data_IF_099381087596
#
_entry.id   IF_099381087596
#
_cell.length_a   1.000
_cell.length_b   1.000
_cell.length_c   1.000
_cell.angle_alpha   90.00
_cell.angle_beta   90.00
_cell.angle_gamma   90.00
#
_symmetry.space_group_name_H-M   'P 1'
#
loop_
_entity.id
_entity.type
_entity.pdbx_description
1 polymer ?
#
# COMPACT_ATOMS: atom_id res chain seq x y z
N UNK A 1 13.51 45.28 -7.88
CA UNK A 1 12.46 46.46 -7.35
C UNK A 1 11.09 46.36 -8.04
N UNK A 2 10.30 46.22 -7.73
CA UNK A 2 8.94 46.40 -8.30
C UNK A 2 7.59 45.97 -6.91
N UNK A 3 7.48 46.93 -6.25
CA UNK A 3 6.64 47.18 -5.31
C UNK A 3 5.20 46.95 -6.29
N UNK A 4 4.80 45.84 -5.70
CA UNK A 4 2.99 45.99 -5.81
C UNK A 4 2.42 46.28 -4.34
N UNK A 5 1.63 47.08 -4.35
CA UNK A 5 0.78 47.61 -3.07
C UNK A 5 -0.78 46.69 -3.99
N UNK A 6 -1.46 45.79 -3.01
CA UNK A 6 -2.88 45.59 -3.41
C UNK A 6 -3.24 45.85 -1.98
N UNK A 7 -4.23 47.15 -1.77
CA UNK A 7 -5.21 47.31 -1.25
C UNK A 7 -6.17 47.94 -1.84
N UNK A 8 -7.35 46.72 -1.34
CA UNK A 8 -9.09 46.72 -1.79
C UNK A 8 -9.31 46.40 -0.55
N UNK A 9 -10.40 46.93 0.02
CA UNK A 9 -11.30 46.38 0.99
C UNK A 9 -12.46 45.72 0.38
N UNK A 10 -13.01 44.54 0.93
CA UNK A 10 -14.60 43.83 0.18
C UNK A 10 -14.58 43.11 -0.88
N UNK A 11 -13.99 41.91 -0.16
CA UNK A 11 -14.19 40.58 -0.86
C UNK A 11 -15.25 39.62 -0.20
N UNK A 12 -16.57 39.44 -0.43
CA UNK A 12 -16.97 38.12 0.92
C UNK A 12 -16.04 37.35 1.12
N UNK A 13 -15.01 36.81 0.45
CA UNK A 13 -13.69 35.57 0.34
C UNK A 13 -13.08 35.76 1.22
N UNK A 14 -13.00 36.12 2.45
CA UNK A 14 -11.70 36.29 3.24
C UNK A 14 -11.66 34.81 3.54
N UNK A 15 -10.21 34.03 2.78
CA UNK A 15 -9.62 33.05 3.61
C UNK A 15 -9.00 33.35 5.14
N UNK A 16 -9.50 32.31 6.06
CA UNK A 16 -9.01 32.37 7.33
C UNK A 16 -7.62 32.44 7.36
N UNK A 17 -7.42 33.53 8.08
CA UNK A 17 -5.64 33.55 8.41
C UNK A 17 -4.73 32.32 8.49
N UNK A 18 -5.41 30.97 9.26
CA UNK A 18 -4.68 30.18 9.24
C UNK A 18 -4.16 29.27 7.94
N UNK A 19 -4.60 29.18 6.67
CA UNK A 19 -4.28 28.87 5.51
C UNK A 19 -3.26 29.75 5.15
N UNK A 20 -3.19 31.15 5.24
CA UNK A 20 -1.32 31.57 4.81
C UNK A 20 -0.37 31.16 5.52
N UNK A 21 -0.75 31.19 6.92
CA UNK A 21 0.59 30.75 7.87
C UNK A 21 0.90 29.02 7.38
N UNK A 22 0.10 28.85 7.41
CA UNK A 22 -0.02 27.06 6.58
C UNK A 22 1.01 27.13 5.53
N UNK A 23 0.84 27.84 4.45
CA UNK A 23 1.69 27.80 3.46
C UNK A 23 2.74 28.60 3.60
N UNK A 24 3.20 29.60 4.36
CA UNK A 24 4.62 29.87 4.82
C UNK A 24 5.40 28.94 5.53
N UNK A 25 4.89 27.61 6.37
CA UNK A 25 5.42 26.51 7.09
C UNK A 25 5.72 25.81 5.72
N UNK A 26 5.01 25.69 4.84
CA UNK A 26 5.22 24.52 3.36
C UNK A 26 6.51 24.93 2.90
N UNK A 27 7.32 26.16 2.51
CA UNK A 27 8.22 26.79 1.72
C UNK A 27 9.65 26.06 2.47
N UNK A 28 9.73 25.01 3.53
CA UNK A 28 11.15 24.66 4.30
C UNK A 28 10.76 23.13 4.34
N UNK A 29 10.76 22.29 2.98
CA UNK A 29 11.09 21.16 2.78
C UNK A 29 12.54 21.02 2.68
N UNK A 30 12.82 20.00 2.72
CA UNK A 30 14.55 20.43 2.19
C UNK A 30 14.11 19.79 1.00
N UNK A 31 15.21 20.51 -0.20
CA UNK A 31 15.21 20.05 -1.55
C UNK A 31 15.73 18.76 -1.86
N UNK A 32 15.58 17.30 -1.22
CA UNK A 32 16.11 16.06 -1.49
C UNK A 32 14.77 15.05 -1.89
N UNK A 33 13.51 15.61 -1.65
CA UNK A 33 12.76 14.74 -2.85
C UNK A 33 12.56 15.34 -3.99
N UNK A 34 13.66 14.62 -5.18
CA UNK A 34 13.63 14.75 -6.34
C UNK A 34 12.07 14.13 -6.91
N UNK A 35 11.61 15.12 -7.42
CA UNK A 35 10.80 15.12 -8.56
C UNK A 35 11.09 13.93 -9.44
N UNK A 36 9.53 12.80 -9.26
CA UNK A 36 9.56 11.62 -10.00
C UNK A 36 9.25 11.89 -11.76
N UNK A 37 10.14 11.81 -12.84
CA UNK A 37 9.38 12.00 -13.74
C UNK A 37 9.08 9.98 -13.78
N UNK A 38 8.51 9.71 -15.28
CA UNK A 38 8.14 8.34 -15.61
C UNK A 38 9.15 7.37 -15.53
N UNK A 39 10.93 8.00 -15.90
CA UNK A 39 12.07 7.40 -15.73
C UNK A 39 11.91 7.10 -14.02
N UNK A 40 11.48 7.95 -13.18
CA UNK A 40 12.22 7.47 -11.89
C UNK A 40 10.76 6.41 -11.29
N UNK A 41 9.96 6.27 -11.62
CA UNK A 41 9.40 5.24 -11.50
C UNK A 41 9.66 3.51 -11.44
N UNK A 42 9.75 3.28 -10.25
CA UNK A 42 10.58 2.18 -10.38
C UNK A 42 10.21 1.03 -11.08
N UNK A 43 11.32 0.18 -12.04
CA UNK A 43 10.54 -1.13 -12.73
C UNK A 43 9.08 -0.89 -13.32
N UNK A 44 8.31 -1.11 -13.89
CA UNK A 44 7.43 -0.79 -14.26
C UNK A 44 7.48 -0.53 -15.94
N UNK A 45 8.25 -1.15 -16.59
CA UNK A 45 8.71 -0.95 -18.22
C UNK A 45 7.19 -1.31 -18.96
N UNK A 46 6.98 -2.31 -18.91
CA UNK A 46 5.26 -2.72 -19.86
C UNK A 46 4.64 -1.46 -19.35
N UNK A 47 4.00 -1.12 -18.45
CA UNK A 47 2.75 0.04 -18.10
C UNK A 47 3.26 1.53 -18.65
N UNK A 48 4.67 1.90 -18.23
CA UNK A 48 5.29 2.67 -18.87
C UNK A 48 5.01 3.14 -20.01
N UNK A 49 5.57 1.77 -21.17
CA UNK A 49 5.43 1.63 -22.37
C UNK A 49 4.31 1.60 -23.48
N UNK A 50 3.35 1.08 -22.50
CA UNK A 50 2.03 1.45 -22.67
C UNK A 50 1.31 2.90 -22.63
N UNK A 51 1.38 3.46 -21.19
CA UNK A 51 0.90 4.92 -21.43
C UNK A 51 1.63 5.94 -22.31
N UNK A 52 2.85 5.52 -22.24
CA UNK A 52 4.23 6.48 -23.56
C UNK A 52 3.71 6.25 -24.45
N UNK A 53 3.31 5.45 -25.14
CA UNK A 53 2.88 4.83 -26.74
C UNK A 53 1.51 5.27 -26.59
N UNK A 54 0.39 5.51 -25.61
CA UNK A 54 -0.89 6.34 -25.59
C UNK A 54 -0.90 7.88 -25.88
N UNK A 55 0.11 8.27 -24.79
CA UNK A 55 0.27 9.65 -24.74
C UNK A 55 0.83 10.41 -26.83
N UNK A 56 2.11 9.40 -27.03
CA UNK A 56 2.44 10.05 -28.05
C UNK A 56 1.66 10.12 -29.31
N UNK A 57 0.64 8.89 -29.22
CA UNK A 57 -0.71 9.19 -30.35
C UNK A 57 -1.81 9.48 -30.33
N UNK A 58 -1.78 10.68 -28.82
CA UNK A 58 -3.05 11.42 -28.65
C UNK A 58 -4.12 10.04 -28.30
N UNK A 59 -4.29 9.26 -27.95
CA UNK A 59 -5.21 7.84 -27.84
C UNK A 59 -5.30 7.40 -26.29
N UNK A 60 -5.31 8.52 -25.41
CA UNK A 60 -5.47 7.71 -23.75
C UNK A 60 -6.62 7.49 -23.74
N UNK A 61 -6.72 6.26 -23.35
CA UNK A 61 -8.42 5.85 -22.72
C UNK A 61 -8.53 6.96 -21.83
N UNK A 62 -10.19 7.01 -21.65
CA UNK A 62 -10.91 7.76 -20.74
C UNK A 62 -10.76 7.30 -19.36
N UNK A 63 -10.29 5.72 -19.31
CA UNK A 63 -10.60 5.09 -18.21
C UNK A 63 -9.34 3.98 -17.99
N UNK A 64 -8.28 4.42 -17.20
CA UNK A 64 -7.89 3.01 -16.87
C UNK A 64 -7.40 2.27 -15.28
N UNK A 65 -7.84 0.89 -15.61
CA UNK A 65 -7.45 0.34 -14.03
C UNK A 65 -5.96 -0.11 -14.15
N UNK A 66 -5.28 0.41 -13.03
CA UNK A 66 -3.81 -0.09 -12.80
C UNK A 66 -4.46 -1.25 -11.73
N UNK A 67 -3.85 -2.30 -12.19
CA UNK A 67 -3.94 -3.48 -11.26
C UNK A 67 -2.65 -3.67 -10.65
N UNK A 68 -2.28 -4.65 -9.36
CA UNK A 68 -1.46 -4.82 -8.33
C UNK A 68 -1.12 -4.83 -6.74
N UNK A 69 -0.16 -5.64 -6.63
CA UNK A 69 0.13 -5.08 -5.18
C UNK A 69 0.46 -3.76 -4.33
N UNK A 70 0.12 -3.34 -3.16
CA UNK A 70 0.44 -2.30 -2.77
C UNK A 70 1.64 -1.66 -2.64
N UNK A 71 2.17 -0.56 -2.67
CA UNK A 71 3.43 -0.15 -2.64
C UNK A 71 4.36 -0.37 -3.69
N UNK A 72 3.45 -0.85 -4.88
CA UNK A 72 4.27 -1.09 -6.25
C UNK A 72 4.68 -0.46 -6.99
N UNK A 73 3.70 1.55 -6.78
CA UNK A 73 4.32 2.18 -7.77
C UNK A 73 3.47 2.95 -8.41
N UNK A 74 1.81 1.89 -8.20
CA UNK A 74 0.60 2.26 -9.38
C UNK A 74 0.27 3.79 -8.99
N UNK A 75 0.03 4.42 -7.77
CA UNK A 75 0.07 6.00 -7.45
C UNK A 75 0.99 6.58 -8.33
N UNK A 76 2.50 6.46 -7.83
CA UNK A 76 3.17 7.35 -8.28
C UNK A 76 2.92 7.46 -9.95
N UNK A 77 2.90 6.45 -10.74
CA UNK A 77 2.64 6.21 -12.30
C UNK A 77 1.11 6.87 -12.63
N UNK A 78 0.25 7.32 -11.79
CA UNK A 78 -0.67 7.91 -12.17
C UNK A 78 -0.69 9.06 -11.48
N UNK A 79 0.46 9.51 -10.60
CA UNK A 79 1.00 10.92 -10.76
C UNK A 79 1.59 11.81 -11.94
N UNK A 80 2.47 10.92 -12.31
CA UNK A 80 2.83 11.33 -13.74
C UNK A 80 2.54 11.31 -14.85
N UNK A 81 1.86 10.11 -14.75
CA UNK A 81 0.42 10.17 -15.88
C UNK A 81 -0.31 11.49 -15.64
N UNK A 82 -0.53 11.90 -14.99
CA UNK A 82 -1.58 13.25 -14.67
C UNK A 82 -0.28 14.23 -14.98
N UNK A 83 0.26 14.36 -14.52
CA UNK A 83 1.68 15.51 -14.93
C UNK A 83 1.75 15.58 -16.60
N UNK A 84 2.44 14.51 -17.27
CA UNK A 84 2.40 14.15 -18.16
C UNK A 84 0.99 14.80 -19.32
N UNK A 85 -0.10 14.46 -19.13
CA UNK A 85 -1.32 14.87 -19.58
C UNK A 85 -1.92 16.62 -19.47
N UNK A 86 -1.13 17.07 -18.28
CA UNK A 86 -1.39 18.64 -17.92
C UNK A 86 -0.02 19.56 -18.62
N UNK A 87 1.40 18.73 -18.60
CA UNK A 87 2.65 19.69 -18.58
C UNK A 87 2.55 21.01 -19.42
N UNK A 88 2.96 21.89 -18.78
CA UNK A 88 2.56 23.08 -19.62
C UNK A 88 3.73 23.49 -20.83
N UNK A 89 5.18 22.86 -19.92
CA UNK A 89 6.34 23.06 -20.62
C UNK A 89 6.58 22.03 -22.33
N UNK A 90 6.64 21.08 -22.02
CA UNK A 90 6.23 19.83 -22.87
C UNK A 90 5.38 18.97 -23.13
N UNK A 91 5.04 18.72 -24.78
CA UNK A 91 3.81 17.84 -24.80
C UNK A 91 4.00 16.42 -24.41
N UNK A 92 2.99 16.02 -23.81
CA UNK A 92 3.02 14.73 -23.50
C UNK A 92 4.66 14.36 -22.86
N UNK A 93 5.31 15.32 -21.76
CA UNK A 93 6.18 14.67 -21.31
C UNK A 93 6.05 15.67 -20.22
N UNK A 94 7.04 15.02 -18.64
CA UNK A 94 6.98 15.45 -17.62
C UNK A 94 8.18 16.87 -17.80
N UNK A 95 7.91 17.69 -17.23
CA UNK A 95 9.16 18.59 -17.15
C UNK A 95 9.36 18.73 -15.38
N UNK A 96 8.20 18.75 -14.69
CA UNK A 96 8.46 18.48 -12.85
C UNK A 96 8.54 20.30 -12.50
N UNK A 97 8.89 20.84 -13.60
CA UNK A 97 9.50 22.01 -13.13
C UNK A 97 7.88 23.62 -13.08
N UNK A 98 7.21 23.33 -14.27
CA UNK A 98 6.18 24.45 -14.44
C UNK A 98 5.22 24.15 -13.42
N UNK A 99 4.22 25.23 -13.77
CA UNK A 99 3.07 25.65 -12.33
C UNK A 99 2.49 24.03 -12.38
N UNK A 100 1.89 23.55 -13.23
CA UNK A 100 0.79 22.39 -13.37
C UNK A 100 1.70 21.14 -12.87
N UNK A 101 2.93 21.16 -13.22
CA UNK A 101 3.39 19.72 -12.27
C UNK A 101 3.72 20.12 -11.12
N UNK A 102 4.19 20.86 -10.68
CA UNK A 102 4.50 22.00 -9.04
C UNK A 102 3.01 21.57 -8.42
N UNK A 103 1.93 22.11 -9.27
CA UNK A 103 0.64 22.12 -8.23
C UNK A 103 0.22 20.11 -8.24
N UNK A 104 0.52 19.61 -9.05
CA UNK A 104 0.31 18.33 -9.24
C UNK A 104 0.67 17.42 -7.84
N UNK A 105 2.49 17.81 -7.95
CA UNK A 105 3.44 17.03 -7.00
C UNK A 105 2.66 17.33 -5.58
N UNK A 106 2.15 18.71 -5.55
CA UNK A 106 2.18 18.92 -3.83
C UNK A 106 0.52 18.40 -3.50
N UNK A 107 -0.82 17.78 -4.74
CA UNK A 107 -1.23 17.54 -4.55
C UNK A 107 -2.63 18.67 -4.53
N UNK A 108 -2.97 19.90 -5.14
CA UNK A 108 -3.27 21.05 -4.61
C UNK A 108 -3.68 21.50 -5.95
N UNK A 109 -3.91 20.66 -7.56
CA UNK A 109 -3.71 21.44 -8.87
C UNK A 109 -5.35 21.17 -8.76
N UNK A 110 -6.12 22.34 -8.90
CA UNK A 110 -8.26 22.59 -8.96
C UNK A 110 -8.54 20.95 -10.01
N UNK A 111 -7.90 21.01 -11.04
CA UNK A 111 -8.19 19.92 -12.29
C UNK A 111 -7.71 18.46 -12.39
N UNK A 112 -6.89 17.99 -11.24
CA UNK A 112 -5.93 17.17 -10.44
C UNK A 112 -6.93 16.58 -9.30
N UNK A 113 -7.79 15.85 -9.35
CA UNK A 113 -8.39 15.10 -7.90
C UNK A 113 -8.27 13.95 -7.23
N UNK A 114 -8.08 13.36 -6.56
CA UNK A 114 -7.55 12.29 -5.93
C UNK A 114 -8.83 11.77 -4.61
N UNK A 115 -8.80 10.70 -4.72
CA UNK A 115 -10.17 10.27 -3.75
C UNK A 115 -9.14 8.73 -3.58
N UNK A 116 -9.86 8.95 -2.53
CA UNK A 116 -9.05 7.46 -1.61
C UNK A 116 -10.32 7.06 -0.02
N UNK A 117 -10.23 5.88 0.05
CA UNK A 117 -10.84 5.28 1.22
C UNK A 117 -10.58 6.18 2.25
N UNK A 118 -11.59 6.58 3.20
CA UNK A 118 -11.93 7.43 4.25
C UNK A 118 -12.48 6.66 5.53
N UNK A 119 -12.39 7.11 6.72
CA UNK A 119 -13.29 6.25 7.79
C UNK A 119 -14.08 7.18 7.30
N UNK A 120 -15.38 6.44 8.49
CA UNK A 120 -16.97 6.85 8.18
C UNK A 120 -16.98 7.94 8.86
N UNK A 121 -16.07 8.44 9.70
CA UNK A 121 -16.02 9.92 10.14
C UNK A 121 -14.98 10.32 9.76
N UNK A 122 -15.14 11.34 8.56
CA UNK A 122 -13.92 12.25 8.00
C UNK A 122 -13.45 13.17 8.92
N UNK A 123 -12.51 13.24 9.52
CA UNK A 123 -11.78 14.52 9.56
C UNK A 123 -10.55 15.03 9.00
N UNK A 124 -10.81 16.34 8.98
CA UNK A 124 -9.73 16.77 8.25
C UNK A 124 -8.18 16.80 8.13
N UNK A 125 -7.96 16.16 9.74
CA UNK A 125 -6.19 15.39 9.95
C UNK A 125 -6.09 14.28 9.00
N UNK A 126 -6.83 13.67 8.81
CA UNK A 126 -6.77 12.31 8.47
C UNK A 126 -6.52 12.31 6.48
N UNK A 127 -7.18 13.75 6.34
CA UNK A 127 -7.17 13.68 4.66
C UNK A 127 -5.62 14.49 4.69
N UNK A 128 -5.33 15.41 4.82
CA UNK A 128 -4.00 15.96 5.27
C UNK A 128 -2.65 15.13 5.77
N UNK A 129 -2.78 14.18 6.76
CA UNK A 129 -2.07 13.02 6.98
C UNK A 129 -1.68 12.55 5.36
N UNK A 130 -2.91 12.02 4.98
CA UNK A 130 -2.75 11.35 3.23
C UNK A 130 -2.24 11.86 2.23
N UNK A 131 -2.67 13.24 2.51
CA UNK A 131 -2.27 14.38 1.10
C UNK A 131 -0.23 14.14 1.63
N UNK A 132 -0.14 14.74 3.01
CA UNK A 132 1.73 14.86 3.26
C UNK A 132 2.43 13.48 2.95
N UNK A 133 1.94 12.33 3.63
CA UNK A 133 2.61 11.25 3.31
C UNK A 133 2.83 10.65 1.74
N UNK A 134 1.65 10.56 0.89
CA UNK A 134 1.68 10.76 -0.47
C UNK A 134 2.66 11.95 -1.12
N UNK A 135 2.94 12.99 -0.45
CA UNK A 135 3.84 13.97 -1.02
C UNK A 135 5.39 13.68 -0.32
N UNK A 136 5.00 13.28 0.49
CA UNK A 136 6.56 13.03 0.99
C UNK A 136 7.01 11.66 0.16
N UNK A 137 6.54 11.02 -0.23
CA UNK A 137 6.84 9.65 -0.59
C UNK A 137 5.80 9.05 -1.56
N UNK A 138 5.94 9.05 -2.78
CA UNK A 138 4.66 8.64 -3.80
C UNK A 138 4.16 6.91 -3.33
N UNK A 139 5.29 6.41 -2.49
CA UNK A 139 5.14 5.00 -2.61
C UNK A 139 4.88 4.48 -1.49
N UNK A 140 4.39 5.67 -0.56
CA UNK A 140 4.34 5.52 1.11
C UNK A 140 3.23 4.50 0.82
N UNK A 141 2.70 4.13 2.18
CA UNK A 141 1.25 2.85 1.98
C UNK A 141 0.69 4.22 3.48
N UNK A 142 -0.34 4.42 3.25
CA UNK A 142 -1.28 5.18 4.17
C UNK A 142 -2.41 4.43 4.75
N UNK A 143 -1.63 4.14 6.19
CA UNK A 143 -3.26 2.98 7.08
C UNK A 143 -4.19 3.59 7.39
N UNK A 144 -4.98 3.71 7.51
CA UNK A 144 -6.24 4.17 8.56
C UNK A 144 -6.78 3.12 9.62
N UNK A 145 -7.17 3.55 10.91
CA UNK A 145 -6.98 3.07 12.13
C UNK A 145 -8.60 2.20 11.87
N UNK A 146 -9.57 3.07 11.11
CA UNK A 146 -10.93 2.37 11.31
C UNK A 146 -10.94 1.43 10.20
N UNK A 147 -12.05 0.98 9.60
CA UNK A 147 -12.57 0.55 8.32
C UNK A 147 -12.78 1.42 7.40
N UNK A 148 -12.24 1.73 6.45
CA UNK A 148 -12.37 2.94 5.48
C UNK A 148 -13.21 2.61 4.22
N UNK A 149 -13.79 3.34 3.79
CA UNK A 149 -14.65 3.19 2.62
C UNK A 149 -14.57 4.23 1.28
N UNK A 150 -15.06 3.92 0.25
CA UNK A 150 -14.80 5.39 -0.67
C UNK A 150 -16.97 5.78 -0.51
N UNK A 151 -16.77 6.75 0.07
CA UNK A 151 -18.09 6.97 0.02
C UNK A 151 -19.72 7.39 -1.12
N UNK A 152 -20.44 7.15 -1.46
CA UNK A 152 -21.05 7.58 -2.57
C UNK A 152 -21.39 9.08 -2.57
N UNK A 153 -20.91 9.82 -1.71
CA UNK A 153 -20.73 11.36 -2.29
C UNK A 153 -19.61 12.39 -2.72
N UNK A 154 -18.54 11.71 -2.29
CA UNK A 154 -17.91 11.70 -3.02
C UNK A 154 -17.54 11.43 -4.45
N UNK A 155 -17.88 10.66 -4.37
CA UNK A 155 -18.25 9.77 -6.09
C UNK A 155 -18.98 10.88 -7.03
N UNK A 156 -20.11 11.40 -6.51
CA UNK A 156 -21.43 11.93 -6.98
C UNK A 156 -20.84 13.23 -7.15
N UNK A 157 -20.35 14.16 -6.01
CA UNK A 157 -18.94 15.21 -6.25
C UNK A 157 -18.12 15.48 -7.28
N UNK A 158 -17.76 13.93 -7.33
CA UNK A 158 -16.61 14.18 -8.48
C UNK A 158 -17.12 14.48 -9.63
N UNK A 159 -18.15 13.89 -9.79
CA UNK A 159 -18.89 13.77 -11.09
C UNK A 159 -19.73 15.11 -11.54
N UNK A 160 -19.97 16.01 -10.64
CA UNK A 160 -20.74 17.35 -10.90
C UNK A 160 -19.61 17.91 -11.44
N UNK A 161 -18.20 17.90 -10.57
CA UNK A 161 -17.04 18.38 -10.91
C UNK A 161 -16.42 18.13 -12.17
N UNK A 162 -16.53 17.09 -12.92
CA UNK A 162 -16.22 16.23 -13.92
C UNK A 162 -16.90 17.54 -15.45
N UNK A 163 -18.11 17.37 -14.84
CA UNK A 163 -19.15 18.02 -15.73
C UNK A 163 -18.96 19.26 -16.52
N UNK A 164 -17.87 20.06 -15.40
CA UNK A 164 -17.40 21.65 -15.60
C UNK A 164 -16.37 21.25 -16.70
N UNK A 165 -15.65 22.64 -17.27
CA UNK A 165 -14.88 22.85 -18.04
C UNK A 165 -13.59 22.75 -17.30
N UNK A 166 -12.21 22.28 -17.43
CA UNK A 166 -10.94 22.49 -16.90
C UNK A 166 -11.13 24.09 -16.45
N UNK A 167 -10.06 24.34 -15.56
CA UNK A 167 -9.73 25.85 -14.79
C UNK A 167 -8.71 26.11 -15.64
N UNK A 168 -7.86 25.51 -15.41
CA UNK A 168 -6.28 25.98 -15.36
C UNK A 168 -5.19 24.49 -16.53
N UNK A 169 -5.91 23.28 -16.36
CA UNK A 169 -5.50 22.16 -16.88
C UNK A 169 -5.67 22.11 -18.54
N UNK A 170 -5.24 21.33 -19.71
CA UNK A 170 -5.84 20.67 -20.25
C UNK A 170 -6.81 19.68 -20.55
N UNK A 171 -6.78 18.96 -19.91
CA UNK A 171 -7.58 17.59 -19.53
C UNK A 171 -7.68 17.68 -17.81
N UNK A 172 -8.77 17.55 -17.61
CA UNK A 172 -9.28 16.83 -15.75
C UNK A 172 -8.68 15.39 -15.55
N UNK A 173 -8.02 15.19 -14.68
CA UNK A 173 -7.40 13.50 -14.00
C UNK A 173 -8.38 13.42 -12.67
N UNK A 174 -8.91 12.71 -12.89
CA UNK A 174 -9.08 12.06 -11.14
C UNK A 174 -8.59 10.92 -10.87
N UNK A 175 -7.78 10.57 -9.86
CA UNK A 175 -7.24 9.37 -9.67
C UNK A 175 -8.14 8.68 -8.14
N UNK A 176 -8.29 7.28 -8.00
CA UNK A 176 -9.35 7.00 -7.67
C UNK A 176 -8.62 5.60 -6.96
N UNK A 177 -7.92 5.49 -5.81
CA UNK A 177 -7.33 4.86 -5.46
C UNK A 177 -8.21 3.27 -4.28
N UNK A 178 -7.27 2.48 -4.37
CA UNK A 178 -8.06 1.07 -3.40
C UNK A 178 -9.64 0.94 -3.97
N UNK A 179 -9.87 1.18 -5.10
CA UNK A 179 -11.50 0.91 -5.99
C UNK A 179 -12.04 -0.42 -5.01
N UNK A 180 -11.47 -1.25 -4.92
CA UNK A 180 -11.83 -2.05 -4.01
C UNK A 180 -12.83 -2.13 -2.67
N UNK A 181 -12.29 -1.03 -1.88
CA UNK A 181 -12.79 -0.20 -0.91
C UNK A 181 -14.14 0.32 -1.23
N UNK A 182 -14.61 0.76 -2.45
CA UNK A 182 -15.98 1.49 -2.92
C UNK A 182 -17.36 0.58 -2.14
N UNK A 183 -18.15 1.67 -1.33
CA UNK A 183 -19.14 1.48 -1.03
C UNK A 183 -19.80 0.85 -2.45
N UNK A 184 -21.09 -0.71 -2.40
CA UNK A 184 -21.49 -1.05 -3.54
C UNK A 184 -22.58 0.06 -4.47
N UNK A 185 -23.12 1.22 -3.65
CA UNK A 185 -23.32 2.57 -3.86
C UNK A 185 -22.67 3.27 -4.67
N UNK A 186 -21.32 3.64 -4.46
CA UNK A 186 -20.54 4.02 -4.68
C UNK A 186 -20.06 3.59 -6.49
N UNK A 187 -19.57 2.23 -6.07
CA UNK A 187 -19.41 1.41 -7.24
C UNK A 187 -20.54 2.08 -8.51
N UNK A 188 -22.06 1.46 -8.65
CA UNK A 188 -22.64 1.58 -9.41
C UNK A 188 -22.70 3.02 -10.02
N UNK A 189 -22.86 3.99 -8.99
CA UNK A 189 -23.02 5.30 -8.85
C UNK A 189 -21.48 5.92 -10.19
N UNK A 190 -20.62 5.23 -10.33
CA UNK A 190 -19.65 5.51 -10.56
C UNK A 190 -19.52 4.92 -12.43
N UNK A 191 -20.53 3.90 -12.68
CA UNK A 191 -20.93 2.86 -13.76
C UNK A 191 -21.30 4.35 -15.13
N UNK A 192 -22.08 5.26 -14.53
CA UNK A 192 -22.35 6.32 -15.41
C UNK A 192 -21.42 6.92 -16.02
N UNK A 193 -20.35 7.08 -15.19
CA UNK A 193 -19.48 8.00 -15.98
C UNK A 193 -18.02 7.20 -16.26
N UNK A 194 -18.53 5.96 -16.20
CA UNK A 194 -17.09 5.15 -17.07
C UNK A 194 -17.80 4.72 -18.71
N UNK A 195 -19.44 4.63 -18.58
CA UNK A 195 -19.97 4.48 -19.76
C UNK A 195 -19.61 5.63 -20.14
N UNK A 196 -20.16 6.82 -20.34
CA UNK A 196 -20.19 8.32 -20.87
C UNK A 196 -19.02 9.27 -19.98
N UNK A 197 -17.83 8.79 -20.25
CA UNK A 197 -17.10 9.83 -19.65
C UNK A 197 -17.23 11.31 -20.49
N UNK A 198 -16.99 12.25 -19.39
CA UNK A 198 -16.99 13.55 -20.12
C UNK A 198 -15.86 14.13 -20.85
N UNK A 199 -16.45 14.99 -21.88
CA UNK A 199 -15.30 15.11 -22.52
C UNK A 199 -13.91 15.82 -21.68
N UNK A 200 -12.54 15.33 -22.40
CA UNK A 200 -11.35 16.15 -21.74
C UNK A 200 -11.21 15.71 -20.24
N UNK A 201 -11.57 14.77 -20.54
CA UNK A 201 -11.36 14.00 -18.64
C UNK A 201 -10.56 12.27 -18.73
N UNK A 202 -9.86 11.97 -17.79
CA UNK A 202 -9.03 11.11 -17.58
C UNK A 202 -9.71 10.63 -16.46
N UNK A 203 -9.80 9.00 -15.67
CA UNK A 203 -9.95 8.14 -14.62
C UNK A 203 -9.31 7.58 -14.48
N UNK A 204 -8.51 7.65 -13.52
CA UNK A 204 -7.54 6.30 -13.19
C UNK A 204 -7.41 5.91 -11.73
N UNK A 205 -7.84 4.64 -12.16
CA UNK A 205 -8.52 3.75 -10.76
C UNK A 205 -7.12 2.45 -10.36
N UNK A 206 -7.10 2.63 -9.50
CA UNK A 206 -6.23 1.53 -8.43
C UNK A 206 -6.19 0.22 -7.64
N UNK A 207 -6.44 -0.37 -7.94
CA UNK A 207 -6.66 -1.87 -7.11
C UNK A 207 -5.76 -2.68 -6.83
N UNK A 208 -6.29 -3.32 -5.96
CA UNK A 208 -4.51 -4.56 -5.50
C UNK A 208 -5.25 -5.72 -5.92
N UNK A 209 -6.84 -5.89 -5.58
CA UNK A 209 -7.35 -7.08 -5.61
C UNK A 209 -8.41 -7.01 -7.03
N UNK A 210 -8.58 -7.24 -8.33
CA UNK A 210 -9.49 -7.26 -9.40
C UNK A 210 -11.21 -8.01 -9.15
N UNK A 211 -10.63 -9.05 -8.38
CA UNK A 211 -11.94 -9.88 -8.31
C UNK A 211 -12.49 -9.78 -7.34
N UNK A 212 -12.40 -8.50 -6.55
CA UNK A 212 -13.51 -7.69 -5.36
C UNK A 212 -13.71 -6.65 -6.04
N UNK A 213 -14.17 -5.82 -7.57
CA UNK A 213 -14.26 -5.05 -8.48
C UNK A 213 -15.71 -5.98 -8.91
N UNK A 214 -16.48 -5.35 -9.35
CA UNK A 214 -18.15 -5.45 -10.04
C UNK A 214 -17.40 -5.94 -11.87
N UNK A 215 -17.47 -6.53 -11.94
CA UNK A 215 -17.11 -6.98 -13.84
C UNK A 215 -17.66 -6.11 -14.68
N UNK A 216 -18.58 -5.59 -14.46
CA UNK A 216 -19.03 -3.85 -15.19
C UNK A 216 -17.93 -2.67 -15.05
N UNK A 217 -17.56 -2.48 -13.45
CA UNK A 217 -16.56 -1.31 -13.61
C UNK A 217 -14.99 -2.04 -14.83
N UNK A 218 -14.40 -2.83 -14.74
CA UNK A 218 -13.63 -4.21 -14.85
C UNK A 218 -13.88 -3.83 -16.57
N UNK A 219 -14.73 -4.17 -17.01
CA UNK A 219 -14.94 -4.25 -18.50
C UNK A 219 -14.66 -2.96 -19.45
N UNK A 220 -15.35 -2.02 -19.03
CA UNK A 220 -15.28 -0.42 -18.93
C UNK A 220 -13.69 0.15 -18.59
N UNK A 221 -12.79 -0.67 -17.84
CA UNK A 221 -11.66 0.33 -17.91
C UNK A 221 -10.46 -0.30 -18.84
N UNK A 222 -9.43 0.23 -19.16
CA UNK A 222 -8.12 -0.11 -20.13
C UNK A 222 -7.26 -0.80 -18.74
N UNK A 223 -7.44 -2.03 -18.57
CA UNK A 223 -6.69 -2.98 -17.34
C UNK A 223 -5.16 -2.41 -17.80
N UNK A 224 -4.22 -2.44 -16.91
CA UNK A 224 -2.43 -2.08 -16.84
C UNK A 224 -2.57 -2.78 -15.44
N UNK A 225 -1.57 -4.15 -15.73
CA UNK A 225 -0.74 -4.77 -14.72
C UNK A 225 0.78 -4.48 -14.46
N UNK A 226 0.59 -4.01 -12.69
CA UNK A 226 2.03 -3.69 -12.27
C UNK A 226 2.71 -5.00 -11.49
N UNK A 227 3.84 -5.36 -12.13
CA UNK A 227 4.33 -6.54 -11.99
C UNK A 227 4.84 -5.90 -10.18
N UNK A 228 5.86 -7.01 -9.86
CA UNK A 228 6.62 -6.72 -8.61
C UNK A 228 7.53 -6.06 -8.58
N UNK A 229 8.50 -5.34 -8.33
CA UNK A 229 9.74 -4.85 -8.05
C UNK A 229 11.00 -5.75 -7.79
N UNK A 230 11.79 -5.69 -8.57
CA UNK A 230 13.20 -6.87 -8.45
C UNK A 230 13.40 -6.47 -7.17
N UNK A 231 14.21 -7.05 -6.34
CA UNK A 231 14.54 -6.75 -4.64
C UNK A 231 16.02 -5.86 -4.72
N UNK A 232 16.92 -6.33 -6.32
CA UNK A 232 18.15 -5.28 -6.14
C UNK A 232 17.66 -4.02 -6.37
N UNK A 233 16.57 -3.56 -6.93
CA UNK A 233 16.13 -1.85 -7.21
C UNK A 233 15.30 -1.59 -6.19
N UNK A 234 15.06 -2.55 -5.51
CA UNK A 234 14.33 -2.07 -4.10
C UNK A 234 15.39 -1.77 -3.33
N UNK A 235 16.77 -2.76 -2.67
CA UNK A 235 17.86 -2.41 -2.04
C UNK A 235 18.33 -1.36 -2.87
N UNK A 236 18.71 -1.04 -4.04
CA UNK A 236 19.52 -0.18 -4.19
C UNK A 236 18.80 1.48 -4.05
N UNK A 237 17.57 1.57 -4.03
CA UNK A 237 16.34 2.60 -3.90
C UNK A 237 16.48 2.78 -1.98
N UNK A 238 16.78 1.70 -1.30
CA UNK A 238 16.79 1.81 -0.10
C UNK A 238 17.97 2.45 0.78
N UNK A 239 19.01 2.61 -0.50
CA UNK A 239 20.70 2.86 0.36
C UNK A 239 20.43 4.21 -0.49
N UNK A 240 20.00 4.58 -1.65
CA UNK A 240 20.27 6.04 -2.53
C UNK A 240 19.22 6.93 -1.56
N UNK A 241 18.43 6.61 -1.26
CA UNK A 241 17.55 7.84 -1.16
C UNK A 241 16.92 7.53 0.48
N UNK A 242 16.51 6.35 0.89
CA UNK A 242 16.28 6.25 2.75
C UNK A 242 17.97 5.67 3.29
N UNK A 243 18.99 5.53 2.61
CA UNK A 243 20.48 5.67 3.76
C UNK A 243 20.24 5.02 4.56
N UNK A 244 19.60 3.74 4.34
CA UNK A 244 19.49 2.78 4.83
C UNK A 244 21.05 1.66 4.82
N UNK A 245 21.66 1.31 5.79
CA UNK A 245 23.07 0.35 5.72
C UNK A 245 22.39 -0.94 5.25
N UNK A 246 23.88 -1.52 4.25
CA UNK A 246 23.30 -2.17 3.52
C UNK A 246 22.97 -3.84 3.56
N UNK A 247 23.77 -4.26 4.81
CA UNK A 247 22.72 -5.55 5.33
C UNK A 247 20.72 -5.36 5.72
N UNK A 248 20.97 -4.29 6.13
CA UNK A 248 19.37 -3.93 6.45
C UNK A 248 18.65 -3.83 5.09
N UNK A 249 19.26 -3.10 3.74
CA UNK A 249 18.55 -2.92 3.00
C UNK A 249 18.38 -3.86 2.07
N UNK A 250 19.37 -5.06 2.35
CA UNK A 250 19.02 -6.40 1.69
C UNK A 250 18.10 -7.07 2.39
N UNK A 251 18.13 -7.17 3.56
CA UNK A 251 17.05 -8.07 4.14
C UNK A 251 15.57 -7.25 4.30
N UNK A 252 15.31 -5.89 3.83
CA UNK A 252 14.23 -5.37 3.77
C UNK A 252 13.67 -5.34 2.25
N UNK A 253 14.59 -5.58 1.33
CA UNK A 253 13.90 -5.43 0.15
C UNK A 253 13.89 -6.70 -0.43
N UNK A 254 14.36 -8.27 0.56
CA UNK A 254 13.79 -9.45 0.33
C UNK A 254 12.68 -9.86 0.88
N UNK A 255 12.28 -8.75 2.16
CA UNK A 255 11.22 -9.47 2.58
C UNK A 255 10.09 -8.55 2.25
N UNK A 256 10.05 -7.51 1.98
CA UNK A 256 9.13 -6.69 1.21
C UNK A 256 8.44 -7.29 -0.32
N UNK A 257 9.07 -8.53 -0.31
CA UNK A 257 8.46 -8.95 -1.55
C UNK A 257 7.96 -8.32 -2.87
N UNK A 258 9.02 -7.74 -3.71
CA UNK A 258 8.80 -6.82 -4.37
C UNK A 258 7.97 -5.79 -4.30
N UNK A 259 7.51 -5.23 -3.37
CA UNK A 259 6.53 -3.98 -2.96
C UNK A 259 7.61 -2.51 -2.23
N UNK A 260 8.21 -1.75 -2.69
CA UNK A 260 9.24 -0.79 -2.20
C UNK A 260 8.51 0.26 -0.94
N UNK A 261 7.10 -0.06 -1.17
CA UNK A 261 6.07 0.61 0.15
C UNK A 261 6.26 -0.19 1.06
N UNK A 262 6.14 -1.36 0.94
CA UNK A 262 6.39 -2.60 2.12
C UNK A 262 7.94 -2.46 2.71
N UNK A 263 9.22 -2.29 1.53
CA UNK A 263 10.38 -1.96 2.44
C UNK A 263 10.58 -0.68 3.24
N UNK A 264 9.80 0.48 2.55
CA UNK A 264 10.14 1.78 3.61
C UNK A 264 9.08 1.69 4.93
N UNK A 265 8.19 1.01 5.06
CA UNK A 265 7.30 0.92 6.10
C UNK A 265 8.26 -0.24 7.30
N UNK A 266 9.04 -1.15 6.79
CA UNK A 266 10.38 -1.50 7.59
C UNK A 266 11.26 -0.52 8.41
N UNK A 267 11.55 0.69 7.39
CA UNK A 267 12.68 1.26 7.49
C UNK A 267 12.51 2.07 8.48
N UNK A 268 10.61 2.98 8.39
CA UNK A 268 9.91 3.52 9.44
C UNK A 268 9.97 2.82 10.91
N UNK A 269 10.74 1.23 10.67
CA UNK A 269 10.40 0.58 12.44
C UNK A 269 9.19 -0.09 12.95
N UNK A 270 8.47 0.08 12.30
CA UNK A 270 6.91 -0.47 12.92
C UNK A 270 6.62 -1.97 12.23
N UNK A 271 7.11 -2.16 11.07
CA UNK A 271 6.97 -3.55 10.43
C UNK A 271 8.27 -4.60 10.91
N UNK A 272 9.40 -3.61 11.38
CA UNK A 272 10.50 -4.81 12.31
C UNK A 272 10.08 -5.15 13.28
N UNK A 273 8.91 -4.47 14.00
CA UNK A 273 8.58 -4.48 15.97
C UNK A 273 7.87 -5.86 15.29
N UNK A 274 6.81 -5.50 14.29
CA UNK A 274 6.07 -6.39 13.84
C UNK A 274 6.77 -8.18 13.47
N UNK A 275 7.82 -8.21 13.34
CA UNK A 275 8.35 -9.36 12.33
C UNK A 275 9.47 -9.60 13.70
N UNK A 276 9.86 -8.64 14.76
CA UNK A 276 10.44 -9.67 15.65
C UNK A 276 9.15 -10.22 16.68
N UNK A 277 8.06 -9.74 17.01
CA UNK A 277 7.03 -9.89 17.11
C UNK A 277 6.35 -11.36 17.34
N UNK A 278 6.60 -11.83 15.63
CA UNK A 278 6.09 -12.86 14.92
C UNK A 278 7.47 -14.02 15.59
N UNK A 279 8.60 -13.53 15.85
CA UNK A 279 9.13 -14.43 15.50
C UNK A 279 9.39 -14.80 16.98
N UNK A 280 9.18 -14.14 17.71
CA UNK A 280 8.63 -14.46 19.43
C UNK A 280 7.57 -14.97 19.87
N UNK A 281 6.55 -15.08 18.97
CA UNK A 281 5.50 -15.84 19.36
C UNK A 281 5.69 -17.49 19.03
N UNK A 282 6.59 -17.61 17.43
CA UNK A 282 6.89 -18.97 17.36
C UNK A 282 7.44 -19.30 18.56
N UNK A 283 8.88 -18.63 19.12
CA UNK A 283 9.24 -19.09 20.21
C UNK A 283 8.35 -19.89 21.34
N UNK A 284 7.52 -18.62 21.63
CA UNK A 284 7.04 -19.14 22.63
C UNK A 284 5.58 -20.33 22.72
N UNK A 285 5.59 -20.27 21.22
CA UNK A 285 4.89 -21.09 20.89
C UNK A 285 5.27 -22.88 21.06
N UNK A 286 6.59 -23.01 20.41
CA UNK A 286 7.29 -23.88 20.66
C UNK A 286 7.98 -24.45 21.89
N UNK A 287 8.50 -23.45 22.68
CA UNK A 287 9.21 -23.60 24.25
C UNK A 287 8.93 -22.95 25.52
N UNK A 288 7.28 -22.45 25.62
CA UNK A 288 7.11 -22.27 26.68
C UNK A 288 5.40 -23.39 27.01
N UNK A 289 5.21 -23.36 28.27
CA UNK A 289 3.83 -23.43 29.09
C UNK A 289 2.51 -23.04 28.07
N UNK A 290 1.68 -23.42 28.45
CA UNK A 290 0.52 -22.87 27.64
C UNK A 290 -0.07 -21.10 28.65
N UNK A 291 0.16 -20.98 29.69
CA UNK A 291 -0.02 -20.02 30.52
C UNK A 291 0.97 -18.96 29.64
N UNK A 292 2.11 -19.05 29.52
CA UNK A 292 3.08 -18.06 28.61
C UNK A 292 2.54 -17.80 27.10
N UNK A 293 1.75 -18.99 26.66
CA UNK A 293 1.29 -18.69 25.11
C UNK A 293 -0.23 -17.57 25.14
N UNK A 294 -0.87 -17.90 26.35
CA UNK A 294 -2.06 -17.28 26.61
C UNK A 294 -1.95 -15.36 26.82
N UNK A 295 -0.56 -15.24 27.66
CA UNK A 295 -0.15 -13.88 28.33
C UNK A 295 0.63 -13.16 26.99
N UNK A 296 1.03 -13.95 26.23
CA UNK A 296 1.90 -13.33 24.98
C UNK A 296 1.03 -13.05 24.16
N UNK A 297 -0.16 -13.92 24.05
CA UNK A 297 -0.98 -13.25 22.72
C UNK A 297 -1.80 -11.95 23.33
N UNK A 298 -2.22 -11.96 24.40
CA UNK A 298 -2.61 -11.13 25.67
C UNK A 298 -2.14 -9.51 24.91
N UNK A 299 -0.42 -9.59 25.32
CA UNK A 299 0.61 -8.82 25.15
C UNK A 299 -0.04 -7.98 23.51
N UNK A 300 0.31 -8.75 22.79
CA UNK A 300 0.47 -8.98 21.48
C UNK A 300 -1.02 -7.91 20.75
N UNK A 301 -2.15 -8.71 21.31
CA UNK A 301 -3.12 -7.91 21.11
C UNK A 301 -4.00 -6.34 21.73
N UNK A 302 -2.80 -6.02 22.49
CA UNK A 302 -3.04 -4.74 23.61
C UNK A 302 -2.34 -3.83 22.70
N UNK A 303 -0.97 -4.44 21.83
CA UNK A 303 0.20 -3.59 21.23
C UNK A 303 -0.51 -3.43 19.90
N UNK A 304 -1.18 -4.39 19.06
CA UNK A 304 -1.21 -4.23 17.82
C UNK A 304 -2.86 -4.16 17.14
N UNK A 305 -3.18 -3.71 16.44
CA UNK A 305 -4.58 -3.71 15.54
C UNK A 305 -4.70 -4.89 14.20
N UNK A 306 -6.15 -4.69 14.18
CA UNK A 306 -5.96 -6.13 13.51
C UNK A 306 -5.18 -6.39 12.46
N UNK A 307 -4.90 -5.29 12.06
CA UNK A 307 -4.30 -5.21 10.18
C UNK A 307 -2.75 -5.80 10.64
N UNK A 308 -1.86 -4.97 11.67
CA UNK A 308 -0.44 -5.52 11.93
C UNK A 308 -0.41 -6.81 12.35
N UNK A 309 -1.59 -7.44 12.89
CA UNK A 309 -1.81 -9.23 13.55
C UNK A 309 -2.37 -9.71 11.95
N UNK A 310 -2.40 -9.17 10.83
CA UNK A 310 -2.54 -9.89 9.77
C UNK A 310 -1.24 -10.29 9.17
N UNK A 311 -0.48 -8.31 9.52
CA UNK A 311 0.80 -8.86 8.44
C UNK A 311 1.63 -9.49 9.24
N UNK A 312 2.04 -10.16 10.60
CA UNK A 312 2.21 -10.90 11.51
C UNK A 312 2.46 -12.51 11.11
N UNK A 313 1.15 -12.90 10.70
CA UNK A 313 1.30 -13.91 9.45
C UNK A 313 1.76 -14.13 8.34
N UNK A 314 2.12 -12.99 7.37
CA UNK A 314 2.42 -12.91 6.20
C UNK A 314 4.38 -13.06 6.80
N UNK A 315 4.93 -12.65 7.92
CA UNK A 315 6.35 -12.81 8.68
C UNK A 315 6.54 -13.66 8.95
N UNK A 316 5.37 -14.96 9.64
CA UNK A 316 4.95 -16.11 9.89
C UNK A 316 5.24 -16.91 8.87
N UNK A 317 4.81 -16.84 7.82
CA UNK A 317 5.07 -17.81 6.43
C UNK A 317 6.02 -17.57 5.86
N UNK A 318 6.70 -16.06 5.75
CA UNK A 318 8.49 -16.00 5.54
C UNK A 318 9.20 -16.72 6.03
N UNK A 319 8.84 -16.79 7.56
CA UNK A 319 10.09 -17.44 8.26
C UNK A 319 9.93 -19.12 8.43
N UNK A 320 8.65 -19.51 8.31
CA UNK A 320 8.42 -20.76 8.00
C UNK A 320 8.97 -21.17 6.48
N UNK A 321 8.73 -20.71 5.17
CA UNK A 321 9.54 -21.11 4.46
C UNK A 321 11.10 -21.39 4.44
N UNK A 322 11.64 -20.02 5.23
CA UNK A 322 12.97 -19.99 5.47
C UNK A 322 13.74 -21.16 6.52
N UNK A 323 12.88 -21.75 7.65
CA UNK A 323 13.03 -22.68 8.72
C UNK A 323 12.74 -24.21 7.32
N UNK A 324 11.50 -24.10 6.53
CA UNK A 324 11.80 -25.43 5.73
C UNK A 324 12.95 -25.00 4.43
N UNK A 325 13.64 -24.25 4.11
CA UNK A 325 14.52 -24.49 3.22
C UNK A 325 16.29 -24.73 4.04
N UNK A 326 16.11 -24.38 5.07
CA UNK A 326 17.25 -24.76 5.82
C UNK A 326 17.31 -26.39 5.81
N UNK A 327 16.45 -26.90 6.27
CA UNK A 327 16.37 -28.63 6.39
C UNK A 327 16.50 -29.07 4.88
N UNK A 328 16.17 -28.36 3.64
CA UNK A 328 16.69 -28.93 2.37
C UNK A 328 18.24 -28.63 2.00
N UNK A 329 18.42 -27.20 2.46
CA UNK A 329 19.76 -26.95 1.52
C UNK A 329 20.83 -26.14 2.55
N UNK A 330 21.93 -26.33 2.71
CA UNK A 330 22.88 -25.43 3.84
C UNK A 330 22.87 -24.14 3.48
N UNK A 331 22.60 -23.65 2.20
CA UNK A 331 23.08 -22.51 1.76
C UNK A 331 22.02 -21.22 1.89
N UNK A 332 22.86 -20.25 3.21
CA UNK A 332 22.35 -19.21 3.80
C UNK A 332 21.63 -18.60 2.53
N UNK A 333 21.95 -18.11 1.75
CA UNK A 333 22.04 -16.91 0.91
C UNK A 333 20.63 -17.14 0.24
N UNK A 334 19.85 -18.54 0.10
CA UNK A 334 18.67 -18.47 -0.22
C UNK A 334 17.46 -18.15 0.56
N UNK A 335 17.61 -17.74 1.95
CA UNK A 335 17.00 -17.16 2.82
C UNK A 335 16.94 -15.65 3.24
N UNK A 336 15.30 -15.50 3.43
CA UNK A 336 14.74 -14.28 2.98
C UNK A 336 15.46 -13.95 4.18
N UNK A 337 15.59 -14.11 5.82
CA UNK A 337 15.75 -13.81 6.48
C UNK A 337 16.82 -14.12 7.56
N UNK A 338 17.77 -13.84 6.62
CA UNK A 338 19.30 -14.26 6.59
C UNK A 338 19.74 -14.05 8.22
N UNK A 339 19.77 -12.68 8.51
CA UNK A 339 20.38 -12.05 9.82
C UNK A 339 19.92 -12.59 10.91
N UNK A 340 18.71 -13.79 11.30
CA UNK A 340 18.40 -14.87 12.15
C UNK A 340 18.98 -16.25 11.64
N UNK A 341 19.80 -16.28 10.72
CA UNK A 341 19.87 -17.74 10.47
C UNK A 341 19.71 -18.80 11.07
N UNK A 342 21.15 -18.68 12.11
CA UNK A 342 21.22 -19.61 12.93
C UNK A 342 20.41 -19.65 13.89
N UNK A 343 18.92 -18.75 14.06
CA UNK A 343 18.10 -19.08 15.21
C UNK A 343 16.93 -19.87 13.94
N UNK A 344 16.88 -19.60 12.66
CA UNK A 344 15.96 -20.53 12.12
C UNK A 344 16.67 -22.20 11.97
N UNK A 345 17.73 -22.27 11.69
CA UNK A 345 18.30 -23.78 12.17
C UNK A 345 18.11 -24.33 13.42
N UNK A 346 18.30 -23.85 14.43
CA UNK A 346 17.96 -23.86 15.66
C UNK A 346 16.05 -24.48 15.37
N UNK A 347 15.46 -23.57 15.09
CA UNK A 347 13.47 -24.10 15.15
C UNK A 347 13.74 -24.97 13.83
N UNK A 348 14.41 -24.99 13.05
CA UNK A 348 14.10 -26.44 11.54
C UNK A 348 14.53 -27.44 12.63
N UNK A 349 15.16 -28.03 13.97
CA UNK A 349 15.43 -29.49 14.28
C UNK A 349 14.72 -29.79 15.30
N UNK A 350 13.42 -28.64 15.66
CA UNK A 350 12.50 -28.49 16.31
C UNK A 350 11.23 -29.24 15.19
N UNK A 351 11.37 -29.43 13.99
CA UNK A 351 10.21 -30.16 13.16
C UNK A 351 10.63 -31.09 12.59
N UNK A 352 11.68 -31.42 12.60
CA UNK A 352 12.48 -32.99 12.26
C UNK A 352 12.09 -33.29 10.94
N UNK A 353 10.90 -33.01 10.84
CA UNK A 353 11.04 -33.65 8.51
C UNK A 353 9.91 -32.43 8.22
N UNK A 354 10.35 -32.24 6.73
CA UNK A 354 9.93 -31.45 5.91
C UNK A 354 8.25 -31.26 5.66
N UNK A 355 7.46 -32.67 5.75
CA UNK A 355 5.96 -32.21 5.86
C UNK A 355 5.49 -31.38 7.01
N UNK A 356 5.80 -31.93 8.18
CA UNK A 356 6.07 -30.84 9.12
C UNK A 356 5.49 -29.11 8.99
N UNK A 357 6.62 -29.06 8.63
CA UNK A 357 6.68 -27.74 7.92
C UNK A 357 5.46 -26.94 6.61
N UNK A 358 5.65 -28.20 5.53
CA UNK A 358 4.24 -27.72 5.10
C UNK A 358 3.07 -27.84 5.53
N UNK A 359 2.61 -28.61 7.32
CA UNK A 359 1.43 -28.65 7.37
C UNK A 359 1.03 -27.16 8.72
N UNK A 360 2.76 -26.60 8.51
CA UNK A 360 2.74 -25.48 9.34
C UNK A 360 2.18 -24.10 8.62
N UNK A 361 3.24 -24.44 7.17
CA UNK A 361 2.64 -23.61 6.34
C UNK A 361 1.17 -23.36 5.89
N UNK A 362 0.54 -24.57 5.56
CA UNK A 362 -0.84 -24.90 5.58
C UNK A 362 -1.53 -24.15 6.51
N UNK A 363 -1.49 -24.59 7.59
CA UNK A 363 -1.99 -24.27 8.78
C UNK A 363 -2.04 -22.52 8.94
N UNK A 364 -0.85 -21.55 8.90
CA UNK A 364 -0.58 -20.54 9.00
C UNK A 364 -1.18 -19.71 8.12
N UNK A 365 -1.35 -20.12 6.67
CA UNK A 365 -1.66 -19.44 5.57
C UNK A 365 -3.31 -19.51 5.93
N UNK A 366 -4.05 -20.94 6.24
CA UNK A 366 -5.57 -21.45 6.37
C UNK A 366 -5.96 -20.10 7.51
N UNK A 367 -5.32 -19.71 8.62
CA UNK A 367 -6.33 -18.97 9.36
C UNK A 367 -5.74 -17.80 9.30
N UNK A 368 -4.71 -17.47 8.19
CA UNK A 368 -4.52 -16.13 7.90
C UNK A 368 -5.69 -15.90 6.97
N UNK A 369 -6.32 -16.47 5.86
CA UNK A 369 -6.75 -16.47 5.33
C UNK A 369 -8.45 -16.31 5.76
N UNK A 370 -9.02 -16.99 6.92
CA UNK A 370 -10.26 -17.04 7.87
C UNK A 370 -9.88 -15.98 8.31
N UNK A 371 -8.81 -15.09 9.27
CA UNK A 371 -9.30 -14.07 9.56
C UNK A 371 -9.26 -12.76 8.72
N UNK A 372 -8.33 -12.32 7.21
CA UNK A 372 -8.62 -11.82 6.46
C UNK A 372 -10.59 -11.82 5.75
N UNK A 373 -10.91 -12.60 5.32
CA UNK A 373 -12.46 -13.14 4.78
C UNK A 373 -13.25 -12.90 5.68
N UNK A 374 -13.46 -13.31 7.13
CA UNK A 374 -14.54 -13.48 7.88
C UNK A 374 -13.84 -12.70 9.25
N UNK A 375 -15.13 -12.32 9.83
CA UNK A 375 -14.71 -11.32 11.34
C UNK A 375 -14.67 -12.57 12.62
N UNK A 376 -13.05 -13.21 12.52
CA UNK A 376 -12.80 -14.07 13.37
C UNK A 376 -12.13 -13.58 14.92
N UNK A 377 -12.38 -13.61 15.93
CA UNK A 377 -11.47 -13.34 17.04
C UNK A 377 -10.76 -13.94 16.86
N UNK A 378 -9.48 -12.97 16.77
CA UNK A 378 -8.04 -13.34 16.24
C UNK A 378 -7.30 -13.54 17.69
N UNK A 379 -7.86 -13.76 18.97
CA UNK A 379 -6.88 -14.11 20.19
C UNK A 379 -7.56 -15.72 19.73
N UNK A 380 -8.72 -16.44 19.81
CA UNK A 380 -8.97 -17.64 19.39
C UNK A 380 -8.01 -18.29 17.84
N UNK A 381 -7.70 -17.09 17.17
CA UNK A 381 -7.21 -17.63 16.44
C UNK A 381 -5.49 -17.52 15.82
N UNK A 382 -5.16 -17.09 17.27
CA UNK A 382 -3.50 -17.15 17.30
C UNK A 382 -3.38 -18.17 18.24
N UNK A 383 -4.34 -18.29 19.21
CA UNK A 383 -4.30 -19.59 20.09
C UNK A 383 -4.04 -20.48 19.81
N UNK A 384 -5.06 -21.20 18.30
CA UNK A 384 -5.30 -22.21 17.75
C UNK A 384 -3.73 -22.34 17.09
N UNK A 385 -3.35 -21.22 16.53
CA UNK A 385 -2.27 -21.40 15.81
C UNK A 385 -0.99 -21.74 16.65
N UNK A 386 -0.81 -21.32 17.46
CA UNK A 386 0.64 -21.27 18.66
C UNK A 386 0.23 -22.96 19.01
N UNK A 387 -1.13 -23.94 19.31
CA UNK A 387 -1.24 -24.91 19.80
C UNK A 387 -0.96 -25.92 18.72
N UNK A 388 -1.47 -25.80 17.23
CA UNK A 388 -1.11 -26.16 15.73
C UNK A 388 0.52 -26.70 16.05
N UNK A 389 1.33 -25.43 16.02
CA UNK A 389 2.26 -25.33 15.66
C UNK A 389 3.12 -26.58 16.98
N UNK A 390 2.78 -26.12 17.90
CA UNK A 390 3.47 -26.95 19.31
C UNK A 390 3.34 -28.30 19.12
N UNK A 391 2.13 -28.82 18.06
CA UNK A 391 1.92 -30.31 18.40
C UNK A 391 2.58 -30.78 16.86
N UNK A 392 2.75 -30.12 15.94
CA UNK A 392 3.51 -30.41 15.06
C UNK A 392 4.80 -30.39 15.10
N UNK A 393 5.31 -29.64 16.44
CA UNK A 393 6.89 -29.68 16.40
C UNK A 393 6.78 -30.97 17.43
N UNK A 394 6.28 -31.71 17.86
CA UNK A 394 6.05 -32.81 19.11
C UNK A 394 5.37 -34.11 17.95
N UNK A 395 5.65 -33.94 16.97
CA UNK A 395 4.73 -35.02 15.94
C UNK A 395 3.54 -35.65 16.34
N UNK A 396 2.57 -34.66 17.28
CA UNK A 396 1.07 -34.95 17.77
C UNK A 396 0.28 -34.54 16.50
N UNK A 397 -0.86 -35.62 16.55
CA UNK A 397 -2.18 -35.00 15.80
C UNK A 397 -2.66 -33.57 15.60
N UNK A 398 -2.66 -33.08 14.39
CA UNK A 398 -3.85 -31.87 14.99
C UNK A 398 -5.34 -32.20 15.38
N UNK A 399 -6.05 -31.51 16.20
CA UNK A 399 -7.38 -31.89 16.70
C UNK A 399 -8.11 -30.06 16.65
N UNK A 400 -7.57 -29.17 16.35
CA UNK A 400 -8.11 -27.69 16.37
C UNK A 400 -8.75 -27.12 14.97
N UNK A 401 -9.43 -26.76 15.06
CA UNK A 401 -10.09 -26.12 13.99
C UNK A 401 -10.56 -24.77 14.28
N UNK A 402 -10.20 -24.13 13.86
CA UNK A 402 -10.68 -22.63 14.08
C UNK A 402 -12.75 -22.77 13.32
N UNK A 403 -13.19 -23.06 12.76
CA UNK A 403 -14.35 -23.48 12.35
C UNK A 403 -15.39 -23.96 13.49
N UNK A 404 -14.86 -24.70 14.46
CA UNK A 404 -15.82 -25.32 15.30
C UNK A 404 -15.96 -24.74 16.94
N UNK A 405 -15.30 -23.63 17.06
CA UNK A 405 -15.76 -23.19 18.33
C UNK A 405 -15.91 -23.57 19.54
N UNK A 406 -15.94 -25.48 19.17
CA UNK A 406 -15.68 -26.33 20.47
C UNK A 406 -14.33 -27.10 20.41
N UNK A 407 -14.15 -27.38 21.44
CA UNK A 407 -12.64 -27.82 22.08
C UNK A 407 -13.23 -29.46 22.02
N UNK A 408 -12.71 -30.17 21.00
CA UNK A 408 -13.63 -31.89 21.52
C UNK A 408 -12.77 -32.59 22.52
#
# INVERSE_FOLDING_TARGET
MVHLKVNTPNSPWSFPKALTQIAERIVNIPQSVRIMSFADVLNQEVPKKILDGALRKDRLASTYLFCGEVGIGKWALALELAKAINCQSNENQVCDDCLSCRKIDKLIHPDVKMIFPVPSVKTPEETERFRKEKIKDPYAIVKFEKNVNIPVDQIRQMQKELDLKPFEAKRKVVIITEVENMHPASANSLLKTLEEPPPDSHLILTTTDINRLLPTVVSRCQQIRFGKIPSSLIEKRLKQNYRVPEKKASLYAKISNGSLGKAIELVQGEKENIRQDAMGLIKTALEEKTVEIIERIDELQNKWDRNSILEMFEFLISLFRDIYLTLETSCSQKLINHDIASELVKLSEKFKRQNKIEEALKAIDQIRMECKTRNVNLKLALLTLCFQLRDLSQNKPIYYNVRSGSIG
#
